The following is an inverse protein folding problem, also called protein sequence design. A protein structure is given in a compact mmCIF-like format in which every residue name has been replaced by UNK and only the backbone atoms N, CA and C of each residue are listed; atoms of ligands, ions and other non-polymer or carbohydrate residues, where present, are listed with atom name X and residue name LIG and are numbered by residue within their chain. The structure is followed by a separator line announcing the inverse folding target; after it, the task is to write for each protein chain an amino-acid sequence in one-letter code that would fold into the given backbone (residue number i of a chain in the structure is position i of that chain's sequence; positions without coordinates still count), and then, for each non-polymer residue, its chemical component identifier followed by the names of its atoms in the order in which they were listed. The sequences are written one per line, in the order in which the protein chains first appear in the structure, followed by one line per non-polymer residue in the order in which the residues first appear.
data_IF_933848512300
#
_entry.id   IF_933848512300
#
_cell.length_a   1.000
_cell.length_b   1.000
_cell.length_c   1.000
_cell.angle_alpha   90.00
_cell.angle_beta   90.00
_cell.angle_gamma   90.00
#
_symmetry.space_group_name_H-M   'P 1'
#
loop_
_entity.id
_entity.type
_entity.pdbx_description
1 polymer ?
#
# COMPACT_ATOMS: atom_id res chain seq x y z
N UNK A 1 -23.86 1.27 5.37
CA UNK A 1 -23.22 1.81 6.54
C UNK A 1 -21.89 1.88 6.22
N UNK A 2 -21.87 2.85 5.84
CA UNK A 2 -20.42 4.01 5.13
C UNK A 2 -20.03 3.61 6.82
N UNK A 3 -18.62 2.78 7.23
CA UNK A 3 -17.35 2.84 7.93
C UNK A 3 -17.02 4.20 8.36
N UNK A 4 -17.13 5.10 9.23
CA UNK A 4 -16.38 6.26 9.25
C UNK A 4 -15.03 5.78 9.56
N UNK A 5 -14.56 6.83 8.32
CA UNK A 5 -12.62 6.27 8.29
C UNK A 5 -11.92 6.53 9.45
N UNK A 6 -12.25 7.14 10.25
CA UNK A 6 -11.61 7.29 11.63
C UNK A 6 -11.47 5.84 12.72
N UNK A 7 -12.24 4.98 12.15
CA UNK A 7 -12.25 3.44 12.88
C UNK A 7 -12.09 2.43 12.37
N UNK A 8 -11.39 2.78 10.91
CA UNK A 8 -10.95 1.53 10.25
C UNK A 8 -9.54 1.11 10.91
N UNK A 9 -9.33 -0.09 10.37
CA UNK A 9 -8.03 -0.49 10.71
C UNK A 9 -7.09 -0.24 9.40
N UNK A 10 -6.13 0.07 9.69
CA UNK A 10 -4.64 1.38 8.58
C UNK A 10 -4.68 -0.06 7.38
N UNK A 11 -5.07 0.31 5.63
CA UNK A 11 -4.73 -0.54 4.60
C UNK A 11 -3.72 -1.14 4.86
N UNK A 12 -2.49 -0.61 5.16
CA UNK A 12 -0.85 -1.09 5.33
C UNK A 12 -0.85 -2.00 6.26
N UNK A 13 -1.89 -2.82 7.07
CA UNK A 13 -1.87 -3.71 7.83
C UNK A 13 -0.42 -3.86 9.13
N UNK A 14 -0.12 -2.73 9.60
CA UNK A 14 0.74 -2.17 10.35
C UNK A 14 -0.40 -2.76 12.13
N UNK A 15 -1.47 -3.20 11.77
CA UNK A 15 -2.27 -3.19 13.14
C UNK A 15 -2.91 -2.51 13.94
N UNK A 16 -2.57 -0.54 13.63
CA UNK A 16 -3.09 0.44 13.62
C UNK A 16 -3.87 0.67 12.98
N UNK A 17 -5.10 1.36 13.55
CA UNK A 17 -5.93 2.73 13.09
C UNK A 17 -5.40 3.53 12.14
N UNK A 18 -6.32 3.82 11.01
CA UNK A 18 -5.98 4.43 10.08
C UNK A 18 -5.75 5.99 10.20
N UNK A 19 -6.41 6.76 11.34
CA UNK A 19 -5.72 7.76 11.49
C UNK A 19 -4.59 8.42 12.14
N UNK A 20 -4.19 6.83 13.41
CA UNK A 20 -3.09 6.88 14.13
C UNK A 20 -1.50 6.09 13.37
N UNK A 21 -1.97 5.80 12.13
CA UNK A 21 -0.78 5.06 11.10
C UNK A 21 -0.77 6.05 9.85
N UNK A 22 -1.37 5.87 8.84
CA UNK A 22 -1.09 6.70 7.58
C UNK A 22 -1.53 7.77 7.43
N UNK A 23 -3.13 7.91 8.08
CA UNK A 23 -3.83 8.89 8.37
C UNK A 23 -3.40 10.41 8.74
N UNK A 24 -2.42 10.49 9.84
CA UNK A 24 -1.44 11.43 9.86
C UNK A 24 -0.65 11.90 9.22
N UNK A 25 -0.49 10.99 7.91
CA UNK A 25 0.38 11.91 7.15
C UNK A 25 -0.18 12.39 5.75
N UNK A 26 -1.39 11.02 5.61
CA UNK A 26 -2.07 12.22 4.70
C UNK A 26 -3.09 13.28 4.95
N UNK A 27 -3.54 13.72 6.38
CA UNK A 27 -4.20 14.92 6.87
C UNK A 27 -2.47 15.97 6.67
N UNK A 28 -1.30 15.78 6.61
CA UNK A 28 -0.34 16.50 6.84
C UNK A 28 0.32 16.94 7.93
N UNK A 29 -0.37 15.96 9.14
CA UNK A 29 -0.23 16.49 10.48
C UNK A 29 1.14 15.98 10.74
N UNK A 30 2.02 14.68 10.11
CA UNK A 30 2.88 14.67 10.25
C UNK A 30 4.16 13.76 9.17
N UNK A 31 5.05 14.16 9.04
CA UNK A 31 5.76 13.26 7.79
C UNK A 31 6.20 11.91 8.33
N UNK A 32 6.18 10.76 7.41
CA UNK A 32 6.78 9.86 7.13
C UNK A 32 8.52 9.65 7.24
N UNK A 33 8.94 9.43 8.39
CA UNK A 33 10.47 9.35 9.14
C UNK A 33 10.68 8.22 8.47
N UNK A 34 10.34 7.23 7.42
CA UNK A 34 11.61 6.26 7.25
C UNK A 34 10.64 6.22 5.61
N UNK A 35 11.52 5.82 4.90
CA UNK A 35 10.79 5.10 3.72
C UNK A 35 10.13 4.11 3.79
N UNK A 36 9.73 3.25 4.23
CA UNK A 36 9.00 1.88 4.82
C UNK A 36 7.94 2.99 5.30
N UNK A 37 7.85 3.51 6.15
CA UNK A 37 6.35 4.69 6.62
C UNK A 37 6.12 5.15 5.33
N UNK A 38 7.07 5.73 4.46
CA UNK A 38 6.13 6.39 3.01
C UNK A 38 5.12 5.28 2.37
N UNK A 39 6.71 4.23 2.12
CA UNK A 39 6.00 3.19 1.13
C UNK A 39 4.62 2.79 1.57
N UNK A 40 4.21 2.49 2.91
CA UNK A 40 2.93 1.99 3.58
C UNK A 40 1.79 3.22 3.53
N UNK A 41 2.19 4.33 3.69
CA UNK A 41 1.34 5.36 3.47
C UNK A 41 0.97 5.90 2.17
N UNK A 42 2.11 5.79 0.78
CA UNK A 42 1.40 5.60 -0.59
C UNK A 42 0.09 4.63 -0.65
N UNK A 43 0.46 3.11 -0.13
CA UNK A 43 0.02 2.30 -0.36
C UNK A 43 -1.22 2.07 0.11
N UNK A 44 -1.72 2.78 1.37
CA UNK A 44 -2.93 3.23 1.98
C UNK A 44 -3.39 4.33 1.37
N UNK A 45 -2.53 5.31 0.58
CA UNK A 45 -3.51 6.17 -0.29
C UNK A 45 -4.27 5.72 -1.79
N UNK A 46 -3.63 4.43 -2.30
CA UNK A 46 -3.97 3.80 -3.09
C UNK A 46 -5.30 3.18 -3.01
N UNK A 47 -4.95 2.46 -1.62
CA UNK A 47 -5.96 2.11 -1.01
C UNK A 47 -7.76 2.40 -0.65
N UNK A 48 -7.51 3.53 -0.18
CA UNK A 48 -8.40 4.36 0.18
C UNK A 48 -8.88 5.48 -0.59
N UNK A 49 -7.89 5.66 -2.10
CA UNK A 49 -8.28 6.68 -3.39
C UNK A 49 -9.90 6.49 -3.86
N UNK A 50 -10.28 5.07 -3.64
CA UNK A 50 -11.99 4.77 -3.95
C UNK A 50 -12.41 5.69 -2.95
N UNK A 51 -12.19 6.22 -1.69
CA UNK A 51 -13.28 6.88 -0.71
C UNK A 51 -13.06 7.99 -0.71
N UNK A 52 -11.71 8.52 -0.67
CA UNK A 52 -10.88 9.76 -0.41
C UNK A 52 -10.04 10.37 -1.99
N UNK A 53 -10.63 9.96 -2.94
CA UNK A 53 -9.86 10.30 -4.42
C UNK A 53 -8.80 11.33 -3.94
N UNK A 54 -9.39 12.70 -3.72
CA UNK A 54 -8.56 13.74 -3.68
C UNK A 54 -7.37 13.95 -2.36
N UNK A 55 -7.48 13.74 -1.04
CA UNK A 55 -7.02 13.43 -0.22
C UNK A 55 -5.71 12.39 -0.65
N UNK A 56 -6.27 11.12 -1.21
CA UNK A 56 -4.99 10.31 -1.89
C UNK A 56 -4.55 10.64 -2.82
N UNK A 57 -4.80 11.24 -3.84
CA UNK A 57 -4.25 11.97 -5.04
C UNK A 57 -3.08 13.14 -4.77
N UNK A 58 -3.40 13.64 -4.07
CA UNK A 58 -2.98 15.27 -3.45
C UNK A 58 -1.37 14.82 -2.73
N UNK A 59 -1.94 13.22 -1.73
CA UNK A 59 -0.45 13.06 -0.89
C UNK A 59 0.54 12.01 -1.91
N UNK A 60 -0.56 11.42 -3.07
CA UNK A 60 0.30 10.56 -3.80
C UNK A 60 1.36 11.76 -5.01
N UNK A 61 1.05 12.67 -4.87
CA UNK A 61 1.41 13.56 -5.75
C UNK A 61 3.01 14.30 -5.29
N UNK A 62 2.23 14.53 -3.90
CA UNK A 62 3.25 15.45 -3.30
C UNK A 62 4.22 14.03 -2.72
N UNK A 63 4.38 13.02 -2.78
CA UNK A 63 5.33 12.43 -2.23
C UNK A 63 6.02 11.55 -3.49
N UNK A 64 6.04 11.95 -4.66
CA UNK A 64 6.35 11.53 -5.97
C UNK A 64 7.73 12.38 -6.69
N UNK A 65 8.38 12.02 -7.39
CA UNK A 65 9.12 12.50 -8.21
C UNK A 65 9.28 12.26 -9.62
N UNK A 66 7.77 11.48 -10.00
CA UNK A 66 7.57 11.27 -11.26
C UNK A 66 7.13 12.37 -12.22
N UNK A 67 7.62 13.11 -13.11
CA UNK A 67 6.69 13.75 -13.86
C UNK A 67 5.71 13.54 -14.38
N UNK A 68 4.45 13.98 -14.62
CA UNK A 68 3.68 13.43 -15.40
C UNK A 68 2.34 12.80 -14.65
N UNK A 69 2.66 11.93 -13.45
CA UNK A 69 1.07 11.76 -12.79
C UNK A 69 0.10 12.67 -12.90
N UNK A 70 -0.56 12.75 -14.16
CA UNK A 70 -2.41 13.35 -14.59
C UNK A 70 -3.35 13.44 -13.36
N UNK A 71 -3.41 14.10 -12.53
CA UNK A 71 -4.03 13.80 -11.13
C UNK A 71 -5.27 13.00 -11.69
N UNK A 72 -5.41 13.22 -12.55
CA UNK A 72 -7.23 12.51 -13.57
C UNK A 72 -7.29 10.67 -13.18
N UNK A 73 -5.82 10.63 -14.05
CA UNK A 73 -5.04 9.51 -14.16
C UNK A 73 -5.38 8.46 -12.92
N UNK A 74 -4.82 9.36 -11.92
CA UNK A 74 -4.54 8.43 -10.72
C UNK A 74 -5.91 8.57 -9.77
N UNK A 75 -6.83 9.04 -10.12
CA UNK A 75 -7.34 8.91 -9.69
C UNK A 75 -8.52 8.51 -10.02
N UNK A 76 -8.92 7.66 -11.27
CA UNK A 76 -9.22 6.61 -12.23
C UNK A 76 -8.82 5.37 -12.23
N UNK A 77 -7.22 5.85 -11.45
CA UNK A 77 -6.90 4.14 -11.28
C UNK A 77 -6.81 3.53 -9.92
N UNK A 78 -6.73 4.35 -8.85
CA UNK A 78 -7.44 4.50 -7.38
C UNK A 78 -8.98 3.52 -7.37
N UNK A 79 -9.78 4.20 -8.91
CA UNK A 79 -10.90 3.61 -8.69
C UNK A 79 -11.14 2.14 -9.35
N UNK A 80 -10.29 1.97 -10.05
CA UNK A 80 -10.50 0.73 -10.78
C UNK A 80 -9.90 -0.51 -10.27
N UNK A 81 -8.96 0.02 -9.00
CA UNK A 81 -8.48 -1.47 -8.66
C UNK A 81 -8.85 -1.47 -6.94
N UNK A 82 -9.11 -2.50 -6.47
CA UNK A 82 -9.04 -2.62 -5.07
C UNK A 82 -7.81 -3.38 -4.02
N UNK A 83 -7.04 -2.72 -3.85
CA UNK A 83 -6.18 -3.28 -2.52
C UNK A 83 -6.64 -3.62 -1.36
N UNK A 84 -5.99 -4.71 -0.92
CA UNK A 84 -6.82 -5.50 -0.25
C UNK A 84 -5.71 -5.98 0.62
N UNK A 85 -4.09 -6.10 0.49
CA UNK A 85 -3.10 -5.99 1.59
C UNK A 85 -1.86 -5.58 0.80
N UNK A 86 -1.14 -5.11 1.96
CA UNK A 86 0.68 -5.06 1.86
C UNK A 86 1.44 -6.01 2.42
N UNK A 87 2.63 -6.60 1.86
CA UNK A 87 3.34 -7.28 2.44
C UNK A 87 4.84 -6.54 2.41
N UNK A 88 5.33 -6.17 3.28
CA UNK A 88 6.53 -5.71 2.90
C UNK A 88 8.04 -6.65 3.26
N UNK A 89 8.56 -6.90 2.34
CA UNK A 89 9.58 -8.19 1.96
C UNK A 89 10.80 -7.79 2.69
N UNK A 90 11.07 -6.62 2.11
CA UNK A 90 13.07 -5.83 2.29
C UNK A 90 12.74 -4.64 2.50
N UNK A 91 13.72 -3.92 3.56
CA UNK A 91 13.90 -2.74 3.45
C UNK A 91 15.19 -2.30 3.58
N UNK A 92 16.33 -1.57 2.69
CA UNK A 92 17.71 -1.41 3.36
C UNK A 92 18.01 0.74 2.73
N UNK A 93 18.29 0.74 3.39
CA UNK A 93 18.96 2.38 3.52
C UNK A 93 20.56 1.70 2.89
N UNK A 94 20.74 2.44 1.92
CA UNK A 94 22.42 2.68 1.00
C UNK A 94 23.46 2.47 1.78
N UNK A 95 23.32 3.81 2.99
CA UNK A 95 24.19 3.90 4.10
C UNK A 95 23.78 4.28 5.24
N UNK A 96 24.91 4.39 6.29
CA UNK A 96 23.93 4.85 7.44
C UNK A 96 24.08 6.64 7.04
N UNK A 97 22.86 7.21 7.49
CA UNK A 97 22.60 8.69 7.25
C UNK A 97 22.09 8.75 5.70
N UNK A 98 22.13 7.85 4.59
CA UNK A 98 21.68 7.96 3.54
C UNK A 98 19.96 8.72 3.27
N UNK A 99 20.52 9.48 2.07
CA UNK A 99 19.28 10.37 1.90
C UNK A 99 18.58 9.09 0.77
N UNK A 100 19.31 7.99 0.82
CA UNK A 100 18.24 6.79 -0.69
C UNK A 100 18.43 5.92 0.59
N UNK A 101 17.07 4.94 0.45
CA UNK A 101 16.55 4.04 0.98
C UNK A 101 16.00 3.15 -0.57
N UNK A 102 15.59 1.18 -0.05
CA UNK A 102 15.04 0.79 -1.13
C UNK A 102 13.77 -0.22 -0.05
N UNK A 103 12.78 -0.37 -0.55
CA UNK A 103 11.73 -1.11 -0.18
C UNK A 103 11.21 -2.05 -1.16
N UNK A 104 11.26 -3.27 -0.76
CA UNK A 104 10.53 -4.31 -1.73
C UNK A 104 9.57 -4.49 -1.01
N UNK A 105 8.30 -5.12 -1.83
CA UNK A 105 6.55 -5.26 -1.01
C UNK A 105 6.59 -5.68 -2.01
N UNK A 106 5.58 -6.62 -1.78
CA UNK A 106 4.10 -7.37 -2.44
C UNK A 106 2.76 -6.68 -2.30
N UNK A 107 2.20 -6.05 -2.81
CA UNK A 107 0.47 -5.34 -2.81
C UNK A 107 0.04 -6.16 -3.67
N UNK A 108 -1.34 -6.55 -2.89
CA UNK A 108 -2.23 -7.46 -3.06
C UNK A 108 -3.30 -6.52 -3.90
N UNK A 109 -4.39 -7.15 -4.53
CA UNK A 109 -5.53 -6.53 -4.80
C UNK A 109 -6.44 -7.57 -5.58
N UNK A 110 -7.68 -7.08 -5.91
CA UNK A 110 -8.94 -7.91 -6.52
C UNK A 110 -9.13 -6.93 -7.68
N UNK A 111 -9.99 -7.58 -8.56
CA UNK A 111 -10.96 -7.18 -9.32
C UNK A 111 -12.01 -6.38 -8.50
N UNK A 112 -12.56 -4.89 -9.01
CA UNK A 112 -13.25 -4.26 -8.03
C UNK A 112 -14.44 -4.71 -7.87
N UNK A 113 -15.45 -5.43 -9.26
CA UNK A 113 -16.48 -6.67 -9.21
C UNK A 113 -16.13 -7.56 -8.13
N UNK A 114 -15.33 -7.87 -7.55
CA UNK A 114 -15.18 -9.20 -6.93
C UNK A 114 -15.48 -8.66 -5.60
N UNK A 115 -15.41 -7.63 -5.25
CA UNK A 115 -16.14 -6.87 -3.70
C UNK A 115 -16.73 -6.80 -3.49
N UNK A 116 -18.33 -6.60 -4.16
CA UNK A 116 -19.92 -6.36 -4.13
C UNK A 116 -20.22 -7.92 -3.73
N UNK A 117 -19.35 -9.26 -4.60
CA UNK A 117 -20.00 -10.57 -4.52
C UNK A 117 -19.14 -11.09 -3.17
N UNK A 118 -19.67 -10.77 -2.19
CA UNK A 118 -19.74 -11.67 -0.93
C UNK A 118 -19.61 -13.10 -1.04
N UNK A 119 -20.50 -13.73 -2.00
CA UNK A 119 -20.66 -14.95 -2.29
C UNK A 119 -19.80 -15.92 -3.93
N UNK A 120 -18.93 -15.27 -3.88
CA UNK A 120 -18.11 -15.81 -5.34
C UNK A 120 -17.73 -17.35 -4.71
N UNK A 121 -17.76 -18.57 -4.65
CA UNK A 121 -17.63 -19.36 -3.97
C UNK A 121 -16.16 -20.04 -5.01
N UNK A 122 -15.99 -19.25 -5.77
CA UNK A 122 -14.39 -19.63 -6.86
C UNK A 122 -13.76 -18.67 -5.98
N UNK A 123 -12.66 -19.19 -5.23
CA UNK A 123 -11.79 -18.24 -4.14
C UNK A 123 -10.84 -18.29 -5.46
N UNK A 124 -10.60 -16.71 -5.89
CA UNK A 124 -9.22 -16.72 -6.95
C UNK A 124 -8.43 -16.06 -6.10
N UNK A 125 -7.55 -16.45 -6.53
CA UNK A 125 -6.05 -15.55 -6.17
C UNK A 125 -6.07 -14.32 -6.02
N UNK A 126 -5.91 -13.09 -5.04
CA UNK A 126 -5.20 -11.65 -5.34
C UNK A 126 -4.42 -11.60 -6.29
N UNK A 127 -4.45 -10.94 -7.20
CA UNK A 127 -3.35 -10.11 -7.94
C UNK A 127 -2.65 -10.08 -7.40
N UNK A 128 -0.89 -9.76 -8.10
CA UNK A 128 0.26 -9.22 -7.17
C UNK A 128 0.59 -8.05 -7.88
N UNK A 129 1.07 -7.21 -7.24
CA UNK A 129 2.54 -6.30 -7.40
C UNK A 129 3.56 -6.70 -6.60
N UNK A 130 4.65 -6.95 -7.10
CA UNK A 130 5.85 -7.12 -6.36
C UNK A 130 6.78 -6.41 -7.12
N UNK A 131 7.07 -5.26 -5.87
CA UNK A 131 8.15 -4.11 -6.53
C UNK A 131 8.83 -4.03 -5.63
N UNK A 132 10.00 -3.57 -6.62
CA UNK A 132 11.61 -2.97 -5.17
C UNK A 132 11.78 -1.18 -5.96
N UNK A 133 11.04 -0.38 -4.73
CA UNK A 133 11.15 0.64 -5.21
C UNK A 133 12.05 1.65 -4.55
N UNK A 134 12.74 2.86 -5.37
CA UNK A 134 14.07 3.51 -4.40
C UNK A 134 12.74 4.81 -3.95
N UNK A 135 13.47 5.27 -2.57
CA UNK A 135 12.98 6.58 -2.35
C UNK A 135 14.21 7.69 -1.69
N UNK A 136 14.43 8.33 -2.10
CA UNK A 136 14.69 9.67 -1.76
C UNK A 136 14.31 10.50 -1.10
N UNK A 137 15.43 11.12 0.00
CA UNK A 137 15.36 12.29 0.99
C UNK A 137 15.40 13.58 0.47
N UNK A 138 14.59 14.38 0.53
CA UNK A 138 14.90 16.02 0.09
C UNK A 138 14.09 16.60 1.22
N UNK A 139 15.15 17.83 1.72
CA UNK A 139 14.68 18.69 2.61
C UNK A 139 14.16 17.91 3.80
N UNK A 140 14.25 17.30 4.04
CA UNK A 140 14.08 15.99 5.57
C UNK A 140 12.70 15.18 5.14
N UNK A 141 12.43 15.14 3.90
CA UNK A 141 11.03 14.20 3.49
C UNK A 141 11.52 12.81 2.58
N UNK A 142 10.79 12.14 2.52
CA UNK A 142 11.12 11.08 1.64
C UNK A 142 10.29 11.09 0.20
N UNK A 143 10.35 10.74 -0.55
CA UNK A 143 9.88 11.05 -1.99
C UNK A 143 10.43 9.83 -2.81
N UNK A 144 9.05 9.34 -3.37
CA UNK A 144 9.37 8.11 -4.19
C UNK A 144 10.09 8.33 -5.54
N UNK A 145 11.00 7.67 -5.64
CA UNK A 145 11.68 8.18 -7.28
C UNK A 145 11.27 7.42 -8.69
N UNK A 146 11.52 5.77 -7.97
CA UNK A 146 11.25 4.92 -9.36
C UNK A 146 11.09 3.36 -8.65
N UNK A 147 10.47 2.55 -9.23
CA UNK A 147 10.70 0.97 -8.92
C UNK A 147 10.73 0.32 -9.99
N UNK A 148 11.11 -0.34 -9.67
CA UNK A 148 11.30 -2.36 -10.55
C UNK A 148 10.35 -3.26 -10.06
N UNK A 149 9.72 -3.82 -10.77
CA UNK A 149 8.08 -4.42 -11.00
C UNK A 149 9.29 -6.25 -11.17
N UNK A 150 8.75 -6.70 -9.77
CA UNK A 150 9.46 -8.10 -9.71
C UNK A 150 8.54 -9.20 -10.09
N UNK A 151 9.19 -10.27 -10.32
CA UNK A 151 8.37 -11.73 -10.52
C UNK A 151 7.53 -11.56 -9.38
N UNK A 152 6.20 -11.85 -8.87
CA UNK A 152 5.65 -12.61 -8.22
C UNK A 152 5.90 -13.43 -7.13
N UNK A 153 5.80 -13.73 -5.89
CA UNK A 153 5.94 -14.05 -4.63
C UNK A 153 5.20 -15.18 -4.30
N UNK A 154 5.50 -16.40 -4.08
CA UNK A 154 4.86 -17.54 -3.29
C UNK A 154 4.90 -17.49 -1.85
N UNK A 155 4.09 -17.30 -1.40
CA UNK A 155 3.55 -17.19 -0.08
C UNK A 155 3.82 -18.71 0.67
N UNK A 156 4.33 -18.90 1.42
CA UNK A 156 4.81 -20.19 2.01
C UNK A 156 3.48 -20.84 2.81
N UNK A 157 2.96 -21.99 2.61
CA UNK A 157 1.55 -22.15 2.73
C UNK A 157 1.25 -22.63 3.93
N UNK A 158 2.57 -22.76 5.13
CA UNK A 158 2.29 -23.10 5.99
C UNK A 158 2.47 -21.73 7.32
N UNK A 159 3.11 -20.67 6.58
CA UNK A 159 3.36 -19.59 7.24
C UNK A 159 1.88 -18.74 7.83
N UNK A 160 2.34 -17.45 8.38
CA UNK A 160 0.91 -16.87 8.81
C UNK A 160 0.19 -15.71 7.69
N UNK A 161 -1.04 -16.01 7.67
CA UNK A 161 -1.63 -15.13 6.37
C UNK A 161 -1.28 -13.42 6.12
N UNK A 162 -0.69 -12.89 4.88
CA UNK A 162 -0.49 -11.85 4.81
C UNK A 162 -1.61 -10.94 5.62
N UNK A 163 -2.56 -11.61 5.36
CA UNK A 163 -3.88 -10.26 5.85
C UNK A 163 -4.17 -10.41 7.10
N UNK A 164 -3.32 -10.71 8.43
CA UNK A 164 -3.29 -10.70 9.49
C UNK A 164 -3.75 -11.47 10.31
N UNK A 165 -4.72 -12.35 9.99
CA UNK A 165 -6.00 -12.98 10.93
C UNK A 165 -5.40 -14.02 11.52
N UNK A 166 -4.26 -14.28 11.49
CA UNK A 166 -3.70 -15.20 12.44
C UNK A 166 -3.98 -16.71 12.23
N UNK A 167 -4.43 -16.83 11.06
CA UNK A 167 -4.50 -18.39 10.36
C UNK A 167 -3.31 -18.45 9.44
N UNK A 168 -2.77 -19.66 9.54
CA UNK A 168 -1.69 -20.25 8.26
C UNK A 168 -2.82 -19.65 7.22
N UNK A 169 -1.07 -19.46 5.89
CA UNK A 169 -1.89 -19.20 4.91
C UNK A 169 -2.42 -20.14 3.87
N UNK A 170 -2.30 -21.89 4.16
CA UNK A 170 -3.46 -22.73 2.96
C UNK A 170 -4.63 -22.39 3.43
N UNK A 171 -4.83 -22.51 4.78
CA UNK A 171 -6.55 -21.78 6.16
C UNK A 171 -7.19 -20.48 5.63
N UNK A 172 -6.80 -19.71 4.63
CA UNK A 172 -7.00 -18.29 4.60
C UNK A 172 -7.26 -17.64 3.01
N UNK A 173 -5.91 -17.38 2.33
CA UNK A 173 -6.22 -16.90 1.21
C UNK A 173 -4.88 -17.91 0.07
N UNK A 174 -4.92 -19.71 0.01
CA UNK A 174 -4.58 -20.42 -0.68
C UNK A 174 -5.46 -20.85 -1.19
N UNK A 175 -5.46 -20.76 -2.82
CA UNK A 175 -6.27 -21.86 -3.07
C UNK A 175 -6.11 -23.45 -2.50
#
# INVERSE_FOLDING_TARGET
MTQSIDRIPCPCLSGQRYPACCGQYHSQDSIPKTAEALMRSRYSAYALGHRMPDVCADYLLQTSNTPGSERMSLVEYMKQHRWIGLVIIDTSAINAGSENAMVEFCALSTPATSYNNQKNTNQQLPDQQHERSQFIRRDGRWIYSNGEALKDIAFERNALCWCGSGKKYKKCHAL
#
